data_IF_920769950820
#
_entry.id   IF_920769950820
#
_cell.length_a   1.000
_cell.length_b   1.000
_cell.length_c   1.000
_cell.angle_alpha   90.00
_cell.angle_beta   90.00
_cell.angle_gamma   90.00
#
_symmetry.space_group_name_H-M   'P 1'
#
loop_
_entity.id
_entity.type
_entity.pdbx_description
1 polymer ?
#
# COMPACT_ATOMS: atom_id res chain seq x y z
N UNK A 1 13.22 -20.20 18.18
CA UNK A 1 11.70 -20.09 17.96
C UNK A 1 11.32 -21.02 19.05
N UNK A 2 11.58 -21.55 19.82
CA UNK A 2 11.09 -22.98 20.80
C UNK A 2 10.00 -21.83 22.22
N UNK A 3 10.19 -20.51 21.90
CA UNK A 3 9.20 -19.47 23.35
C UNK A 3 8.20 -18.96 22.83
N UNK A 4 8.07 -18.80 21.35
CA UNK A 4 7.37 -18.04 20.91
C UNK A 4 5.13 -18.99 21.61
N UNK A 5 4.36 -18.28 21.88
CA UNK A 5 3.52 -18.59 22.59
C UNK A 5 1.83 -18.97 22.06
N UNK A 6 2.30 -18.03 20.55
CA UNK A 6 1.34 -18.51 19.40
C UNK A 6 2.01 -19.77 18.63
N UNK A 7 1.02 -20.83 18.67
CA UNK A 7 1.35 -21.44 17.73
C UNK A 7 1.70 -21.59 16.48
N UNK A 8 2.70 -22.29 15.54
CA UNK A 8 3.21 -21.78 14.33
C UNK A 8 2.43 -22.38 13.12
N UNK A 9 1.53 -23.63 13.69
CA UNK A 9 0.61 -23.71 12.81
C UNK A 9 -0.74 -23.58 12.46
N UNK A 10 -1.30 -22.65 13.92
CA UNK A 10 -2.27 -21.34 13.61
C UNK A 10 -1.98 -20.62 12.34
N UNK A 11 -0.78 -20.10 12.70
CA UNK A 11 -0.20 -18.91 11.53
C UNK A 11 0.03 -19.52 10.25
N UNK A 12 -0.12 -20.31 10.51
CA UNK A 12 0.29 -21.33 9.09
C UNK A 12 -0.63 -21.56 7.99
N UNK A 13 -1.95 -21.81 8.94
CA UNK A 13 -3.22 -21.84 8.58
C UNK A 13 -4.16 -20.72 8.31
N UNK A 14 -3.58 -19.81 8.43
CA UNK A 14 -3.93 -18.28 8.17
C UNK A 14 -3.59 -17.39 7.14
N UNK A 15 -2.15 -17.54 6.80
CA UNK A 15 -1.21 -16.89 6.37
C UNK A 15 -0.73 -17.78 4.68
N UNK A 16 -0.77 -18.75 4.80
CA UNK A 16 0.31 -19.88 3.91
C UNK A 16 -0.47 -21.26 3.91
N UNK A 17 -1.85 -21.58 3.96
CA UNK A 17 -2.64 -22.81 3.34
C UNK A 17 -2.04 -24.28 4.70
N UNK A 18 -1.57 -23.63 5.65
CA UNK A 18 -0.88 -24.77 6.60
C UNK A 18 0.49 -25.47 6.20
N UNK A 19 1.30 -24.48 5.45
CA UNK A 19 2.62 -24.47 5.67
C UNK A 19 3.60 -23.86 6.32
N UNK A 20 3.98 -24.60 7.48
CA UNK A 20 4.51 -23.54 8.52
C UNK A 20 6.44 -22.64 7.94
N UNK A 21 6.70 -23.55 6.91
CA UNK A 21 8.07 -22.82 6.48
C UNK A 21 8.15 -21.71 6.50
N UNK A 22 7.42 -21.04 5.51
CA UNK A 22 7.54 -19.35 5.09
C UNK A 22 7.16 -18.30 6.70
N UNK A 23 6.34 -19.34 7.22
CA UNK A 23 5.81 -18.38 8.53
C UNK A 23 7.21 -18.60 9.66
N UNK A 24 7.75 -19.56 9.49
CA UNK A 24 9.18 -19.83 10.41
C UNK A 24 10.31 -19.09 9.80
N UNK A 25 10.17 -18.86 8.83
CA UNK A 25 11.25 -18.22 8.20
C UNK A 25 11.10 -16.44 8.30
N UNK A 26 9.82 -15.93 8.31
CA UNK A 26 9.69 -14.74 8.51
C UNK A 26 9.77 -14.24 9.67
N UNK A 27 9.44 -14.99 10.82
CA UNK A 27 9.76 -14.66 12.15
C UNK A 27 10.93 -14.70 12.68
N UNK A 28 11.70 -16.08 12.70
CA UNK A 28 13.28 -16.12 12.53
C UNK A 28 13.76 -14.66 11.91
N UNK A 29 13.16 -14.16 11.03
CA UNK A 29 14.19 -12.70 10.11
C UNK A 29 13.75 -11.80 11.05
N UNK A 30 12.77 -11.57 11.91
CA UNK A 30 12.36 -10.73 12.45
C UNK A 30 12.95 -10.61 13.83
N UNK A 31 13.04 -11.91 14.75
CA UNK A 31 13.74 -12.20 15.74
C UNK A 31 15.83 -11.76 15.20
N UNK A 32 16.39 -12.04 14.07
CA UNK A 32 17.49 -11.88 13.66
C UNK A 32 17.45 -10.48 13.79
N UNK A 33 16.97 -9.58 13.15
CA UNK A 33 16.83 -8.43 12.72
C UNK A 33 16.68 -7.50 14.81
N UNK A 34 15.90 -7.71 15.43
CA UNK A 34 15.79 -7.09 16.75
C UNK A 34 17.11 -7.77 17.70
N UNK A 35 17.67 -8.93 17.17
CA UNK A 35 19.00 -8.91 18.15
C UNK A 35 20.03 -7.93 17.37
N UNK A 36 20.27 -8.40 16.25
CA UNK A 36 21.38 -7.24 15.46
C UNK A 36 21.38 -5.96 16.17
N UNK A 37 20.29 -5.31 15.63
CA UNK A 37 19.74 -3.63 15.97
C UNK A 37 19.82 -3.32 17.85
N UNK A 38 19.64 -4.55 18.39
CA UNK A 38 20.38 -4.98 20.00
C UNK A 38 21.41 -4.88 19.98
N UNK A 39 22.47 -5.55 19.62
CA UNK A 39 23.75 -5.70 19.48
C UNK A 39 24.36 -4.08 19.43
N UNK A 40 23.74 -3.72 17.84
CA UNK A 40 24.87 -2.42 17.41
C UNK A 40 23.81 -1.15 18.64
N UNK A 41 22.86 -1.20 19.51
CA UNK A 41 22.44 -0.03 20.08
C UNK A 41 23.05 -0.05 21.45
N UNK A 42 23.09 -1.26 22.07
CA UNK A 42 23.37 -1.72 23.30
C UNK A 42 24.68 -1.70 23.42
N UNK A 43 25.49 -2.89 22.60
CA UNK A 43 26.21 -3.31 22.82
C UNK A 43 27.76 -2.56 21.85
N UNK A 44 27.16 -1.78 21.37
CA UNK A 44 28.00 -1.03 20.47
C UNK A 44 28.90 -2.11 19.26
N UNK A 45 28.33 -3.00 19.04
CA UNK A 45 28.64 -4.13 18.01
C UNK A 45 28.04 -4.50 17.45
N UNK A 46 28.74 -4.94 15.63
CA UNK A 46 27.88 -5.59 14.72
C UNK A 46 28.15 -7.18 15.31
N UNK A 47 26.95 -7.71 15.30
CA UNK A 47 26.77 -9.04 15.03
C UNK A 47 26.37 -9.96 13.85
N UNK A 48 27.32 -10.18 12.77
CA UNK A 48 26.90 -10.21 11.39
C UNK A 48 26.29 -11.56 11.54
N UNK A 49 27.06 -12.67 12.41
CA UNK A 49 26.65 -14.08 12.18
C UNK A 49 25.46 -14.61 12.67
N UNK A 50 24.31 -13.53 12.90
CA UNK A 50 22.75 -13.77 13.78
C UNK A 50 22.29 -13.56 12.03
N UNK A 51 22.59 -12.12 10.75
CA UNK A 51 22.03 -12.29 10.24
C UNK A 51 22.29 -13.68 8.81
N UNK A 52 23.28 -13.97 8.94
CA UNK A 52 24.27 -15.23 7.62
C UNK A 52 23.14 -16.20 8.41
N UNK A 53 23.00 -16.47 9.36
CA UNK A 53 21.76 -17.59 9.60
C UNK A 53 20.36 -17.38 9.06
N UNK A 54 19.74 -16.64 8.40
CA UNK A 54 18.99 -16.18 8.00
C UNK A 54 18.89 -15.56 6.17
N UNK A 55 19.64 -15.49 6.16
CA UNK A 55 20.22 -15.32 4.73
C UNK A 55 19.62 -13.75 4.64
N UNK A 56 20.02 -13.12 5.67
CA UNK A 56 20.37 -11.55 5.46
C UNK A 56 21.60 -10.78 5.23
N UNK A 57 21.78 -9.75 4.45
CA UNK A 57 22.53 -8.46 4.69
C UNK A 57 22.70 -7.81 5.17
N UNK A 58 23.72 -6.90 5.76
CA UNK A 58 23.45 -6.01 6.52
C UNK A 58 22.94 -4.78 6.31
N UNK A 59 23.10 -4.76 4.64
CA UNK A 59 21.77 -3.63 4.23
C UNK A 59 20.20 -3.46 4.05
N UNK A 60 20.02 -4.93 3.89
CA UNK A 60 18.56 -5.58 4.08
C UNK A 60 18.20 -5.15 5.41
N UNK A 61 18.97 -5.28 6.28
CA UNK A 61 18.32 -5.32 8.09
C UNK A 61 18.47 -4.04 7.82
N UNK A 62 18.95 -3.37 7.64
CA UNK A 62 19.00 -1.25 7.89
C UNK A 62 17.41 -0.89 7.37
N UNK A 63 17.57 -1.74 5.76
CA UNK A 63 16.44 -1.33 5.03
C UNK A 63 15.42 -1.51 5.94
N UNK A 64 15.29 -2.86 6.20
CA UNK A 64 14.40 -3.35 6.89
C UNK A 64 13.49 -2.67 8.11
N UNK A 65 14.76 -2.34 9.32
CA UNK A 65 14.55 -1.71 10.43
C UNK A 65 13.99 -0.17 10.00
N UNK A 66 13.95 0.57 8.65
CA UNK A 66 13.72 1.83 8.39
C UNK A 66 12.59 1.53 7.94
N UNK A 67 12.02 0.79 7.45
CA UNK A 67 10.87 0.64 6.63
C UNK A 67 9.80 0.19 8.01
N UNK A 68 10.74 -0.52 8.62
CA UNK A 68 9.15 -1.38 10.07
C UNK A 68 9.58 -0.82 11.11
N UNK A 69 10.55 0.21 11.78
CA UNK A 69 10.96 0.23 12.69
C UNK A 69 10.63 2.07 13.08
N UNK A 70 11.61 2.77 12.16
CA UNK A 70 11.38 4.47 11.98
C UNK A 70 10.04 4.77 11.27
N UNK A 71 9.70 3.58 9.91
CA UNK A 71 8.46 3.71 9.20
C UNK A 71 8.12 5.32 8.83
N UNK A 72 8.70 6.16 8.77
CA UNK A 72 8.14 7.06 7.95
C UNK A 72 6.90 7.57 7.01
N UNK A 73 6.60 8.73 7.06
CA UNK A 73 5.32 8.43 6.38
C UNK A 73 5.07 8.25 4.89
N UNK A 74 6.33 8.83 4.05
CA UNK A 74 7.03 8.87 2.87
C UNK A 74 7.56 7.44 2.53
N UNK A 75 7.78 6.39 3.31
CA UNK A 75 8.16 5.23 3.33
C UNK A 75 7.14 3.88 3.87
N UNK A 76 5.44 4.81 4.42
CA UNK A 76 4.55 3.75 4.44
C UNK A 76 4.17 3.82 3.63
N UNK A 77 3.68 4.48 2.57
CA UNK A 77 2.57 5.24 1.68
C UNK A 77 3.00 5.33 -0.02
N UNK A 78 3.21 4.48 -0.28
CA UNK A 78 3.36 4.81 -1.83
C UNK A 78 2.33 4.53 -2.53
N UNK A 79 1.66 5.73 -2.32
CA UNK A 79 0.34 5.84 -3.66
C UNK A 79 0.38 6.60 -4.61
N UNK A 80 0.89 5.81 -5.87
CA UNK A 80 0.83 6.76 -6.97
C UNK A 80 -0.94 7.58 -7.29
N UNK A 81 -0.51 8.65 -7.92
CA UNK A 81 -1.84 9.09 -8.73
C UNK A 81 -2.58 8.23 -9.91
N UNK A 82 -3.65 7.63 -9.90
CA UNK A 82 -4.32 6.92 -10.72
C UNK A 82 -4.66 7.91 -12.04
N UNK A 83 -4.28 8.98 -12.34
CA UNK A 83 -3.97 9.91 -13.27
C UNK A 83 -5.79 9.79 -14.14
N UNK A 84 -6.91 10.00 -13.60
CA UNK A 84 -7.83 10.09 -13.99
C UNK A 84 -8.59 10.42 -15.03
N UNK A 85 -7.58 11.52 -15.26
CA UNK A 85 -7.52 12.73 -16.39
C UNK A 85 -7.85 12.42 -18.01
N UNK A 86 -6.97 10.50 -17.75
CA UNK A 86 -6.82 9.95 -19.06
C UNK A 86 -8.64 9.12 -19.40
N UNK A 87 -9.24 9.26 -18.18
CA UNK A 87 -10.74 8.12 -18.99
C UNK A 87 -11.33 9.03 -18.98
N UNK A 88 -11.57 10.43 -18.17
CA UNK A 88 -12.68 11.32 -18.08
C UNK A 88 -12.13 12.48 -18.93
N UNK A 89 -13.29 13.34 -18.67
CA UNK A 89 -13.03 14.74 -19.27
C UNK A 89 -12.91 15.43 -18.09
N UNK A 90 -11.51 15.69 -17.57
CA UNK A 90 -11.26 16.34 -16.13
C UNK A 90 -12.07 17.52 -16.03
N UNK A 91 -11.85 18.50 -16.87
CA UNK A 91 -12.36 19.95 -16.93
C UNK A 91 -14.24 19.34 -16.71
N UNK A 92 -14.69 18.73 -17.25
CA UNK A 92 -15.98 18.30 -17.22
C UNK A 92 -16.54 17.86 -15.61
N UNK A 93 -15.82 16.67 -15.31
CA UNK A 93 -15.70 15.99 -13.79
C UNK A 93 -15.21 17.01 -12.92
N UNK A 94 -14.42 17.82 -12.80
CA UNK A 94 -13.95 19.02 -11.65
C UNK A 94 -15.18 20.04 -11.89
N UNK A 95 -15.72 20.25 -12.77
CA UNK A 95 -17.00 21.62 -12.55
C UNK A 95 -18.23 20.97 -12.29
N UNK A 96 -18.69 19.32 -12.59
CA UNK A 96 -20.08 19.21 -12.56
C UNK A 96 -19.84 18.32 -11.24
N UNK A 97 -19.03 17.71 -11.07
CA UNK A 97 -19.04 16.53 -9.89
C UNK A 97 -19.04 17.01 -8.49
N UNK A 98 -19.97 16.17 -7.86
CA UNK A 98 -20.22 16.94 -6.20
C UNK A 98 -21.52 17.81 -6.24
N UNK A 99 -22.62 17.95 -7.28
CA UNK A 99 -23.62 18.70 -7.05
C UNK A 99 -24.58 17.24 -7.18
N UNK A 100 -25.57 17.23 -6.03
CA UNK A 100 -26.23 15.12 -6.44
C UNK A 100 -27.72 15.95 -6.74
N UNK A 101 -28.41 17.10 -7.28
CA UNK A 101 -29.47 17.59 -7.80
C UNK A 101 -29.77 17.36 -8.76
N UNK A 102 -28.85 16.20 -9.70
CA UNK A 102 -29.31 16.01 -10.78
C UNK A 102 -28.35 14.35 -11.41
N UNK A 103 -28.19 14.00 -12.58
CA UNK A 103 -27.14 12.89 -12.83
C UNK A 103 -26.01 13.58 -13.33
N UNK A 104 -24.61 14.73 -11.97
CA UNK A 104 -23.75 15.57 -12.27
C UNK A 104 -22.98 14.63 -12.94
N UNK A 105 -22.77 13.35 -12.22
CA UNK A 105 -21.24 12.68 -13.30
C UNK A 105 -22.00 11.10 -12.90
N UNK A 106 -23.12 10.95 -13.11
CA UNK A 106 -23.72 9.88 -13.44
C UNK A 106 -24.45 9.79 -14.15
N UNK A 107 -23.99 10.05 -15.52
CA UNK A 107 -24.58 9.92 -16.76
C UNK A 107 -24.16 8.77 -17.68
N UNK A 108 -25.47 7.98 -17.90
CA UNK A 108 -25.16 6.80 -18.82
C UNK A 108 -24.31 7.35 -19.98
N UNK A 109 -24.16 6.60 -20.44
CA UNK A 109 -23.24 5.97 -21.47
C UNK A 109 -24.27 6.34 -22.98
N UNK A 110 -25.77 5.98 -22.59
CA UNK A 110 -26.78 6.06 -23.75
C UNK A 110 -27.26 8.08 -23.59
N UNK A 111 -26.92 8.42 -25.06
CA UNK A 111 -27.58 9.81 -25.19
C UNK A 111 -28.60 10.18 -24.43
N UNK A 112 -29.62 9.12 -24.72
CA UNK A 112 -31.40 9.63 -24.41
C UNK A 112 -31.27 9.38 -22.86
N UNK A 113 -31.97 10.09 -22.31
CA UNK A 113 -32.32 10.30 -21.00
C UNK A 113 -34.16 10.19 -20.72
N UNK A 114 -34.66 9.19 -20.08
CA UNK A 114 -36.24 8.53 -19.80
C UNK A 114 -36.79 10.10 -19.43
N UNK A 115 -35.66 11.15 -18.74
CA UNK A 115 -36.33 12.26 -17.83
C UNK A 115 -36.36 13.29 -18.79
N UNK A 116 -35.84 13.58 -20.01
CA UNK A 116 -35.38 14.25 -20.62
C UNK A 116 -34.44 15.39 -20.82
N UNK A 117 -33.70 15.29 -19.42
CA UNK A 117 -32.61 15.94 -18.89
C UNK A 117 -31.66 16.06 -20.43
N UNK A 118 -31.02 17.54 -20.88
CA UNK A 118 -29.77 17.46 -21.85
C UNK A 118 -28.62 17.24 -20.80
N UNK A 119 -27.95 16.25 -21.74
CA UNK A 119 -26.19 16.56 -20.90
C UNK A 119 -25.94 17.53 -20.70
N UNK A 120 -25.53 18.17 -19.44
CA UNK A 120 -24.95 19.09 -19.32
C UNK A 120 -23.84 19.44 -19.19
N UNK A 121 -23.38 19.42 -20.80
CA UNK A 121 -22.01 20.29 -21.03
C UNK A 121 -21.69 21.21 -20.75
N UNK A 122 -20.77 21.54 -19.21
CA UNK A 122 -20.42 22.65 -18.73
C UNK A 122 -19.55 23.41 -19.69
N UNK A 123 -19.62 23.50 -21.19
CA UNK A 123 -18.86 24.35 -21.79
C UNK A 123 -19.97 24.37 -23.00
N UNK A 124 -21.32 24.99 -22.78
CA UNK A 124 -21.87 25.59 -23.91
C UNK A 124 -21.29 27.03 -24.32
N UNK A 125 -19.65 27.52 -24.43
CA UNK A 125 -19.39 28.52 -25.18
C UNK A 125 -18.89 27.88 -26.48
N UNK A 126 -19.31 28.22 -27.60
CA UNK A 126 -18.57 28.44 -29.19
C UNK A 126 -18.28 29.23 -28.81
N UNK A 127 -16.66 29.36 -28.76
CA UNK A 127 -15.81 30.21 -28.84
C UNK A 127 -15.96 30.79 -30.15
N UNK A 128 -16.31 31.90 -31.34
CA UNK A 128 -16.40 32.28 -32.45
C UNK A 128 -14.93 32.64 -32.66
N UNK A 129 -14.00 32.39 -33.36
CA UNK A 129 -13.36 33.02 -33.96
C UNK A 129 -13.59 33.98 -34.44
#
# INVERSE_FOLDING_TARGET
MRSLRIPLKYLANLLTAGDEEPVARALERMMAMRVFMRGRHVDGVDKPAVLERVGLNRAEVEDMYRVMAIANYEDRFVIPTTHREYAENAFNVRGGCGFSFGNGCSEGVTETSLFGSEKRRTIPIKAKV
#
